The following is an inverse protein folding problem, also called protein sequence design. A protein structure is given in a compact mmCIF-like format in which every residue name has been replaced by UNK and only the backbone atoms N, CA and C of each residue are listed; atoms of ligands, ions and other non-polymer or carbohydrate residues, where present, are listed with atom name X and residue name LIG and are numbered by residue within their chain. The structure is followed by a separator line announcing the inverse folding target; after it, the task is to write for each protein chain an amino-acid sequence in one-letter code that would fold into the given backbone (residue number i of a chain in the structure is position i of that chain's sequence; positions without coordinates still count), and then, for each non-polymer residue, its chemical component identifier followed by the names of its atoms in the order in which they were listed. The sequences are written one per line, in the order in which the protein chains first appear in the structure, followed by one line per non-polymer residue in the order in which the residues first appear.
data_IF_602058678059
#
_entry.id   IF_602058678059
#
_cell.length_a   1.000
_cell.length_b   1.000
_cell.length_c   1.000
_cell.angle_alpha   90.00
_cell.angle_beta   90.00
_cell.angle_gamma   90.00
#
_symmetry.space_group_name_H-M   'P 1'
#
loop_
_entity.id
_entity.type
_entity.pdbx_description
1 polymer ?
#
# COMPACT_ATOMS: atom_id res chain seq x y z
N UNK A 1 5.11 -3.34 -38.75
CA UNK A 1 6.02 -3.13 -37.35
C UNK A 1 7.09 -3.55 -37.31
N UNK A 2 8.59 -2.94 -36.57
CA UNK A 2 9.90 -3.11 -36.62
C UNK A 2 10.49 -3.39 -35.70
N UNK A 3 11.56 -4.42 -36.35
CA UNK A 3 12.44 -4.48 -35.02
C UNK A 3 14.12 -5.04 -35.23
N UNK A 4 14.67 -4.17 -34.64
CA UNK A 4 16.19 -4.02 -34.04
C UNK A 4 16.52 -4.93 -32.85
N UNK A 5 17.31 -5.67 -33.14
CA UNK A 5 18.44 -6.64 -32.26
C UNK A 5 19.54 -6.24 -31.98
N UNK A 6 20.11 -6.24 -30.82
CA UNK A 6 21.12 -5.82 -30.17
C UNK A 6 22.30 -6.36 -29.87
N UNK A 7 23.55 -6.34 -30.28
CA UNK A 7 24.76 -7.04 -29.36
C UNK A 7 24.37 -8.14 -28.50
N UNK A 8 24.06 -6.99 -27.38
CA UNK A 8 24.03 -7.65 -26.00
C UNK A 8 22.93 -8.64 -25.92
N UNK A 9 21.82 -8.73 -26.63
CA UNK A 9 20.99 -9.70 -26.90
C UNK A 9 19.63 -9.10 -27.02
N UNK A 10 19.57 -7.83 -26.34
CA UNK A 10 18.66 -6.82 -26.23
C UNK A 10 17.73 -6.92 -27.53
N UNK A 11 15.97 -6.56 -27.53
CA UNK A 11 15.59 -6.24 -28.57
C UNK A 11 14.57 -5.30 -28.30
N UNK A 12 14.54 -4.54 -29.31
CA UNK A 12 13.56 -3.69 -29.44
C UNK A 12 12.49 -3.55 -30.54
N UNK A 13 11.18 -3.55 -30.38
CA UNK A 13 10.14 -4.31 -31.31
C UNK A 13 9.28 -2.68 -31.18
N UNK A 14 8.72 -2.12 -32.59
CA UNK A 14 7.79 -1.04 -32.65
C UNK A 14 6.73 -1.15 -33.30
N UNK A 15 5.50 -1.54 -32.49
CA UNK A 15 4.28 -1.94 -33.01
C UNK A 15 3.30 -1.16 -33.76
N UNK A 16 2.35 -1.39 -34.80
CA UNK A 16 1.89 -0.51 -35.75
C UNK A 16 0.71 0.12 -34.59
N UNK A 17 0.41 0.19 -33.56
CA UNK A 17 -0.33 1.31 -32.51
C UNK A 17 0.44 2.12 -31.95
N UNK A 18 1.81 1.92 -32.44
CA UNK A 18 3.01 2.66 -31.53
C UNK A 18 3.68 2.67 -30.13
N UNK A 19 2.77 1.59 -29.67
CA UNK A 19 3.75 0.87 -28.31
C UNK A 19 5.24 0.35 -28.93
N UNK A 20 6.19 0.78 -28.38
CA UNK A 20 7.24 0.60 -27.48
C UNK A 20 7.83 -0.61 -27.52
N UNK A 21 8.16 -1.90 -27.48
CA UNK A 21 8.70 -3.07 -26.79
C UNK A 21 10.33 -3.37 -26.39
N UNK A 22 10.19 -2.93 -25.66
CA UNK A 22 11.57 -3.17 -25.10
C UNK A 22 12.33 -4.34 -24.01
N UNK A 23 12.98 -5.56 -24.65
CA UNK A 23 13.31 -6.90 -24.24
C UNK A 23 14.60 -6.37 -23.55
N UNK A 24 15.04 -6.48 -22.69
CA UNK A 24 16.41 -6.34 -22.07
C UNK A 24 16.51 -7.81 -21.60
N UNK A 25 18.00 -8.47 -22.52
CA UNK A 25 18.57 -9.75 -21.68
C UNK A 25 18.87 -10.34 -20.66
N UNK A 26 20.00 -9.18 -20.38
CA UNK A 26 20.60 -10.26 -19.15
C UNK A 26 19.59 -9.86 -17.42
N UNK A 27 19.07 -8.68 -17.46
CA UNK A 27 17.62 -8.93 -16.80
C UNK A 27 16.59 -9.47 -16.91
N UNK A 28 16.31 -9.97 -17.93
CA UNK A 28 14.81 -10.87 -18.41
C UNK A 28 14.23 -9.94 -18.04
N UNK A 29 13.88 -8.58 -18.58
CA UNK A 29 12.42 -7.42 -18.17
C UNK A 29 12.42 -7.36 -19.83
N UNK A 30 10.65 -7.53 -19.82
CA UNK A 30 10.61 -6.30 -20.57
C UNK A 30 9.65 -5.07 -20.12
N UNK A 31 9.68 -4.08 -20.94
CA UNK A 31 9.42 -2.97 -20.64
C UNK A 31 8.56 -2.36 -21.98
N UNK A 32 7.50 -2.01 -22.00
CA UNK A 32 6.57 -1.57 -22.83
C UNK A 32 5.90 0.27 -22.39
N UNK A 33 6.30 0.70 -23.69
CA UNK A 33 6.01 2.30 -23.60
C UNK A 33 4.62 2.27 -24.29
N UNK A 34 3.88 2.85 -23.83
CA UNK A 34 2.41 2.85 -24.50
C UNK A 34 2.59 4.51 -25.36
N UNK A 35 1.80 4.61 -26.23
CA UNK A 35 1.76 6.23 -26.61
C UNK A 35 0.89 7.53 -25.99
N UNK A 36 0.36 6.94 -24.66
CA UNK A 36 -0.11 7.40 -23.49
C UNK A 36 0.97 8.22 -22.60
N UNK A 37 2.37 7.71 -22.63
CA UNK A 37 3.20 7.78 -21.52
C UNK A 37 3.40 7.02 -20.87
N UNK A 38 2.22 5.83 -20.97
CA UNK A 38 2.20 4.49 -19.69
C UNK A 38 3.38 3.64 -20.50
N UNK A 39 4.19 3.54 -18.80
CA UNK A 39 5.27 2.62 -18.62
C UNK A 39 4.99 1.38 -17.91
N UNK A 40 5.44 -0.24 -18.54
CA UNK A 40 4.89 -1.14 -18.33
C UNK A 40 6.24 -1.89 -17.82
N UNK A 41 6.86 -2.54 -16.98
CA UNK A 41 7.82 -3.33 -16.85
C UNK A 41 7.39 -4.45 -16.42
N UNK A 42 7.98 -5.75 -17.19
CA UNK A 42 7.50 -7.09 -16.53
C UNK A 42 8.58 -7.98 -16.00
N UNK A 43 9.14 -8.22 -14.75
CA UNK A 43 10.60 -8.45 -14.41
C UNK A 43 10.24 -9.93 -14.50
N UNK A 44 11.64 -10.85 -14.44
CA UNK A 44 11.59 -12.15 -14.68
C UNK A 44 11.06 -13.12 -13.17
N UNK A 45 10.98 -12.21 -11.84
CA UNK A 45 10.47 -12.85 -10.57
C UNK A 45 8.86 -12.63 -10.85
N UNK A 46 8.06 -12.35 -12.05
CA UNK A 46 6.63 -12.11 -11.76
C UNK A 46 6.34 -10.67 -11.34
N UNK A 47 7.00 -10.21 -10.63
CA UNK A 47 7.10 -8.47 -10.49
C UNK A 47 6.60 -7.43 -11.66
N UNK A 48 5.20 -6.99 -11.73
CA UNK A 48 5.07 -6.02 -12.61
C UNK A 48 5.05 -4.66 -12.57
N UNK A 49 5.53 -3.42 -13.02
CA UNK A 49 5.36 -2.13 -12.71
C UNK A 49 4.86 -1.36 -13.55
N UNK A 50 3.79 -0.56 -13.48
CA UNK A 50 3.36 0.65 -14.23
C UNK A 50 3.79 1.53 -13.78
N UNK A 51 4.92 2.66 -14.67
CA UNK A 51 4.84 4.01 -13.63
C UNK A 51 4.03 5.11 -15.10
N UNK A 52 3.06 5.63 -14.50
CA UNK A 52 2.32 6.76 -15.05
C UNK A 52 2.53 7.96 -15.39
N UNK A 53 2.11 8.63 -16.36
CA UNK A 53 2.79 10.38 -16.94
C UNK A 53 2.64 10.95 -15.89
N UNK A 54 1.49 10.88 -14.83
CA UNK A 54 1.72 12.08 -13.53
C UNK A 54 2.07 11.87 -12.68
N UNK A 55 3.34 10.82 -12.61
CA UNK A 55 4.40 10.49 -11.37
C UNK A 55 4.28 9.42 -10.78
N UNK A 56 3.35 9.16 -10.98
CA UNK A 56 2.26 7.58 -9.92
C UNK A 56 2.91 6.31 -10.33
N UNK A 57 3.30 5.54 -9.46
CA UNK A 57 3.83 4.16 -9.71
C UNK A 57 3.15 3.37 -9.16
N UNK A 58 2.42 1.91 -9.89
CA UNK A 58 1.92 0.65 -8.74
C UNK A 58 2.64 -0.34 -9.60
N UNK A 59 2.99 -1.17 -8.40
CA UNK A 59 3.85 -2.18 -8.18
C UNK A 59 2.93 -3.19 -8.09
N UNK A 60 2.97 -5.05 -8.86
CA UNK A 60 2.49 -5.78 -8.50
C UNK A 60 3.39 -6.45 -8.19
N UNK A 61 3.25 -6.84 -6.79
CA UNK A 61 4.47 -8.29 -6.56
C UNK A 61 4.06 -9.69 -6.47
N UNK A 62 5.10 -10.52 -6.70
CA UNK A 62 4.53 -12.32 -7.58
C UNK A 62 3.68 -12.70 -6.15
N UNK A 63 3.11 -11.66 -5.15
CA UNK A 63 2.21 -12.48 -3.73
C UNK A 63 0.60 -12.15 -4.10
N UNK A 64 0.76 -11.23 -5.50
CA UNK A 64 -0.14 -10.34 -5.92
C UNK A 64 -0.77 -8.96 -5.06
N UNK A 65 0.17 -8.86 -3.80
CA UNK A 65 0.29 -7.42 -3.20
C UNK A 65 0.40 -6.53 -4.18
N UNK A 66 -0.67 -5.48 -4.12
CA UNK A 66 -0.31 -4.05 -4.82
C UNK A 66 0.02 -3.18 -4.25
N UNK A 67 1.30 -2.40 -4.62
CA UNK A 67 1.94 -1.10 -3.96
C UNK A 67 1.46 0.11 -5.36
N UNK A 68 0.96 1.25 -4.25
CA UNK A 68 1.11 1.94 -4.99
C UNK A 68 1.41 3.18 -4.64
N UNK A 69 2.20 3.78 -5.34
CA UNK A 69 3.58 5.00 -4.89
C UNK A 69 2.80 6.55 -5.78
N UNK A 70 2.28 7.43 -4.85
CA UNK A 70 2.24 8.72 -5.16
C UNK A 70 3.47 9.58 -5.12
N UNK A 71 2.92 10.92 -6.41
CA UNK A 71 4.20 11.91 -6.56
C UNK A 71 4.12 12.67 -5.17
N UNK A 72 3.29 12.62 -4.41
CA UNK A 72 3.54 13.46 -3.13
C UNK A 72 4.28 12.83 -1.57
N UNK A 73 4.46 11.16 -2.13
CA UNK A 73 4.92 10.05 -1.14
C UNK A 73 4.22 9.59 -0.20
N UNK A 74 2.69 9.37 -0.55
CA UNK A 74 1.99 8.89 -0.25
C UNK A 74 1.99 7.28 -0.59
N UNK A 75 1.50 6.28 0.18
CA UNK A 75 2.00 4.92 -0.34
C UNK A 75 0.08 4.38 0.08
N UNK A 76 -0.16 3.09 -1.11
CA UNK A 76 -1.05 2.50 -0.60
C UNK A 76 -0.59 1.06 -1.04
N UNK A 77 -0.66 -0.06 -0.45
CA UNK A 77 -0.51 -1.24 -0.08
C UNK A 77 -1.89 -1.97 -0.18
N UNK A 78 -2.60 -2.91 -0.99
CA UNK A 78 -3.66 -3.85 -1.21
C UNK A 78 -3.04 -5.25 -1.09
N UNK A 79 -3.41 -6.09 0.04
CA UNK A 79 -3.52 -7.37 0.25
C UNK A 79 -3.90 -8.49 -0.23
N UNK A 80 -3.73 -9.62 -0.73
CA UNK A 80 -4.61 -10.34 -1.25
C UNK A 80 -5.76 -10.64 -0.20
N UNK A 81 -5.84 -10.30 0.97
CA UNK A 81 -6.93 -10.79 2.04
C UNK A 81 -7.35 -9.94 2.09
N UNK A 82 -7.81 -8.91 1.02
CA UNK A 82 -8.42 -7.69 1.52
C UNK A 82 -8.13 -6.21 2.38
N UNK A 83 -6.88 -6.46 2.78
CA UNK A 83 -6.34 -5.59 3.78
C UNK A 83 -5.77 -4.22 2.93
N UNK A 84 -5.96 -3.16 3.21
CA UNK A 84 -5.43 -2.02 2.48
C UNK A 84 -4.49 -1.50 3.73
N UNK A 85 -3.39 -0.96 3.24
CA UNK A 85 -2.15 -0.21 3.98
C UNK A 85 -2.05 1.04 3.50
N UNK A 86 -2.98 2.09 4.29
CA UNK A 86 -2.24 3.38 3.54
C UNK A 86 -1.22 4.36 3.91
N UNK A 87 -0.12 4.67 4.06
CA UNK A 87 1.12 5.26 4.33
C UNK A 87 1.02 6.73 4.04
N UNK A 88 0.68 7.90 4.77
CA UNK A 88 0.50 9.34 5.06
C UNK A 88 2.49 9.85 5.19
N UNK A 89 2.58 10.95 4.24
CA UNK A 89 4.06 11.86 4.63
C UNK A 89 4.37 11.95 5.71
N UNK A 90 3.61 11.92 6.97
CA UNK A 90 4.08 11.92 8.14
C UNK A 90 4.81 11.18 8.98
N UNK A 91 4.57 10.01 8.26
CA UNK A 91 4.77 8.32 8.78
C UNK A 91 3.56 7.72 9.03
N UNK A 92 2.18 8.54 9.52
CA UNK A 92 1.02 7.72 10.60
C UNK A 92 0.41 6.57 9.28
N UNK A 93 0.16 6.24 9.52
CA UNK A 93 -0.58 4.65 8.67
C UNK A 93 -2.05 4.37 8.83
N UNK A 94 -3.27 4.19 7.60
CA UNK A 94 -4.03 3.57 8.41
C UNK A 94 -4.15 2.81 7.74
N UNK A 95 -4.98 1.22 8.25
CA UNK A 95 -5.12 -0.03 7.83
C UNK A 95 -6.46 0.08 7.80
N UNK A 96 -7.29 -0.54 6.91
CA UNK A 96 -8.42 -1.33 6.30
C UNK A 96 -8.70 -2.95 6.30
N UNK A 97 -9.23 -3.38 7.44
CA UNK A 97 -9.43 -4.64 7.11
C UNK A 97 -10.51 -5.58 6.05
N UNK A 98 -10.79 -6.45 6.03
CA UNK A 98 -11.62 -6.79 5.02
C UNK A 98 -13.16 -7.42 5.82
N UNK A 99 -12.49 -7.39 7.34
CA UNK A 99 -13.62 -7.01 8.57
C UNK A 99 -14.38 -6.05 9.10
N UNK A 100 -14.31 -4.78 8.42
CA UNK A 100 -14.96 -3.43 8.32
C UNK A 100 -13.98 -2.63 9.88
N UNK A 101 -12.95 -3.66 10.14
CA UNK A 101 -12.31 -3.03 11.59
C UNK A 101 -11.22 -1.92 10.61
N UNK A 102 -10.87 -0.71 11.36
CA UNK A 102 -9.59 0.45 11.10
C UNK A 102 -8.81 0.53 12.36
N UNK A 103 -7.50 0.22 11.83
CA UNK A 103 -6.96 0.98 12.04
C UNK A 103 -5.70 2.12 11.82
N UNK A 104 -5.46 2.93 12.61
CA UNK A 104 -4.69 4.30 12.49
C UNK A 104 -3.49 4.19 13.93
N UNK A 105 -2.48 4.10 13.07
CA UNK A 105 -1.28 4.47 13.58
C UNK A 105 0.10 5.25 13.53
N UNK A 106 0.29 6.41 14.60
CA UNK A 106 0.86 7.57 14.80
C UNK A 106 1.30 7.62 15.39
N UNK A 107 2.90 8.81 15.59
CA UNK A 107 3.79 8.33 16.69
C UNK A 107 3.07 8.27 18.21
N UNK A 108 2.34 8.87 18.50
CA UNK A 108 1.66 8.98 19.53
C UNK A 108 0.72 7.50 20.26
N UNK A 109 0.15 7.21 19.19
CA UNK A 109 -1.08 6.39 19.36
C UNK A 109 -0.92 5.11 18.43
N UNK A 110 -1.38 3.82 19.22
CA UNK A 110 -2.42 2.85 18.05
C UNK A 110 -3.60 2.93 18.02
N UNK A 111 -4.42 3.58 17.21
CA UNK A 111 -6.13 3.24 17.56
C UNK A 111 -6.88 2.49 16.55
N UNK A 112 -7.83 1.28 17.39
CA UNK A 112 -8.55 0.27 16.65
C UNK A 112 -10.00 0.75 16.63
N UNK A 113 -10.94 0.85 15.21
CA UNK A 113 -12.28 1.42 15.53
C UNK A 113 -12.93 0.02 15.06
N UNK A 114 -14.10 -0.27 15.33
CA UNK A 114 -14.68 -1.57 15.19
C UNK A 114 -15.66 -1.30 14.85
N UNK A 115 -16.74 -2.60 13.69
CA UNK A 115 -17.89 -1.87 13.65
C UNK A 115 -19.32 -1.52 14.11
N UNK A 116 -18.88 -2.38 15.57
CA UNK A 116 -19.86 -2.20 16.15
C UNK A 116 -19.70 -0.46 17.12
N UNK A 117 -19.17 0.36 16.28
CA UNK A 117 -18.60 1.58 16.86
C UNK A 117 -18.12 1.66 18.25
N UNK A 118 -17.14 0.52 18.57
CA UNK A 118 -15.82 0.37 19.66
C UNK A 118 -15.22 0.78 19.10
N UNK A 119 -13.98 1.92 20.01
CA UNK A 119 -12.77 2.45 19.92
C UNK A 119 -12.29 1.92 20.70
N UNK A 120 -10.67 1.48 20.45
CA UNK A 120 -9.60 1.23 21.49
C UNK A 120 -8.13 1.80 20.80
N UNK A 121 -7.92 3.06 22.07
CA UNK A 121 -6.27 3.58 21.93
C UNK A 121 -5.80 2.86 22.56
N UNK A 122 -4.41 2.79 22.15
CA UNK A 122 -3.15 2.29 22.91
C UNK A 122 -2.33 3.49 22.66
N UNK A 123 -2.13 4.31 23.64
CA UNK A 123 -1.32 5.37 23.66
C UNK A 123 0.51 5.28 23.61
N UNK A 124 1.42 5.76 23.45
CA UNK A 124 2.95 5.63 23.39
C UNK A 124 3.34 5.90 25.10
N UNK A 125 2.83 5.86 26.22
CA UNK A 125 3.05 5.76 27.54
C UNK A 125 2.46 4.92 28.19
N UNK A 126 1.95 3.66 27.10
CA UNK A 126 1.15 2.61 27.23
C UNK A 126 -0.06 2.69 27.80
N UNK A 127 -0.53 3.35 28.42
CA UNK A 127 -2.22 3.57 28.86
C UNK A 127 -3.25 3.39 27.86
N UNK A 128 -4.35 2.66 27.99
CA UNK A 128 -5.29 2.43 27.45
C UNK A 128 -6.74 3.08 27.50
N UNK A 129 -7.16 3.16 26.60
CA UNK A 129 -8.46 4.08 26.38
C UNK A 129 -9.68 2.58 25.72
N UNK A 130 -10.47 2.61 25.86
CA UNK A 130 -11.66 1.64 25.56
C UNK A 130 -13.25 2.61 25.97
N UNK A 131 -13.07 3.27 24.38
CA UNK A 131 -14.69 3.88 24.45
C UNK A 131 -15.48 2.87 23.86
N UNK A 132 -16.62 2.87 24.23
CA UNK A 132 -17.65 1.70 23.60
C UNK A 132 -18.50 2.21 22.99
N UNK A 133 -19.59 1.86 22.04
CA UNK A 133 -20.57 2.21 21.76
C UNK A 133 -21.87 2.96 22.15
N UNK A 134 -22.00 2.35 23.47
CA UNK A 134 -23.03 3.38 24.79
C UNK A 134 -22.39 4.26 25.21
N UNK A 135 -21.22 4.88 24.94
CA UNK A 135 -20.39 6.09 25.28
C UNK A 135 -19.93 5.83 26.56
N UNK A 136 -19.97 4.11 27.38
CA UNK A 136 -19.12 3.56 28.29
C UNK A 136 -17.44 4.15 27.88
N UNK A 137 -16.68 4.50 28.69
CA UNK A 137 -15.14 5.06 28.84
C UNK A 137 -14.57 4.62 29.90
N UNK A 138 -13.75 3.24 29.19
CA UNK A 138 -12.83 2.62 30.05
C UNK A 138 -11.49 3.09 30.10
N UNK A 139 -10.55 3.30 30.92
CA UNK A 139 -9.41 3.93 31.20
C UNK A 139 -8.17 2.73 31.77
N UNK A 140 -7.38 2.07 31.59
CA UNK A 140 -6.11 1.38 31.95
C UNK A 140 -4.84 1.88 32.12
N UNK A 141 -4.35 1.99 33.39
CA UNK A 141 -2.66 2.23 33.20
C UNK A 141 -1.82 1.47 32.24
N UNK A 142 -0.67 1.67 31.84
CA UNK A 142 0.46 0.94 31.26
C UNK A 142 0.45 -1.06 31.90
N UNK A 143 -0.17 -0.87 33.12
CA UNK A 143 0.08 -2.12 33.95
C UNK A 143 -1.03 -2.70 33.52
N UNK A 144 -2.19 -2.35 33.09
CA UNK A 144 -3.55 -3.25 32.72
C UNK A 144 -4.41 -2.75 33.29
N UNK A 145 -4.41 -2.12 35.08
CA UNK A 145 -4.97 -1.91 36.24
C UNK A 145 -6.20 -0.84 35.39
N UNK A 146 -7.63 -0.80 35.96
CA UNK A 146 -8.49 -0.10 35.97
C UNK A 146 -8.08 1.33 36.70
N UNK A 147 -8.29 2.51 36.17
CA UNK A 147 -8.18 4.03 36.45
C UNK A 147 -8.99 4.68 36.43
N UNK A 148 -10.03 4.14 34.97
CA UNK A 148 -11.49 5.27 35.34
C UNK A 148 -12.29 4.23 34.69
N UNK A 149 -13.37 4.56 34.96
CA UNK A 149 -14.65 3.54 34.68
C UNK A 149 -16.06 4.70 34.56
N UNK A 150 -16.32 4.88 33.11
CA UNK A 150 -17.76 5.74 33.27
C UNK A 150 -18.93 5.37 34.04
N UNK A 151 -18.93 3.86 33.67
CA UNK A 151 -20.08 3.02 34.40
C UNK A 151 -19.83 1.92 34.24
N UNK A 152 -19.41 1.62 35.46
CA UNK A 152 -19.24 0.40 35.58
C UNK A 152 -19.86 -0.83 35.18
#
# INVERSE_FOLDING_TARGET
TTTVTFFNGDVKQVLDDQRVIYYYADAKTTHTTYPTGLEVLHFSNGQIEKHFPDGKKEITFPDQTIKNVFTDGREVNIFPDGTIVHMQQDGSKIIEFSNGQQEVHTADFKRREYPDGTIKTVYADGHQETQYASGRLRVKNKNGDVVMDTHP
#
